data_IF_025317776404
#
_entry.id   IF_025317776404
#
_cell.length_a   1.000
_cell.length_b   1.000
_cell.length_c   1.000
_cell.angle_alpha   90.00
_cell.angle_beta   90.00
_cell.angle_gamma   90.00
#
_symmetry.space_group_name_H-M   'P 1'
#
loop_
_entity.id
_entity.type
_entity.pdbx_description
1 polymer ?
#
# COMPACT_ATOMS: atom_id res chain seq x y z
N UNK A 1 11.93 52.94 -48.99
CA UNK A 1 11.80 53.43 -48.17
C UNK A 1 11.02 52.99 -46.69
N UNK A 2 11.41 52.30 -45.70
CA UNK A 2 10.76 52.21 -44.27
C UNK A 2 9.58 51.51 -44.49
N UNK A 3 9.65 50.41 -43.36
CA UNK A 3 8.77 50.39 -42.42
C UNK A 3 9.44 48.99 -41.70
N UNK A 4 10.24 48.79 -40.78
CA UNK A 4 10.43 47.90 -39.69
C UNK A 4 9.21 47.74 -38.40
N UNK A 5 8.75 47.12 -38.24
CA UNK A 5 8.52 46.16 -36.96
C UNK A 5 8.57 45.10 -35.98
N UNK A 6 9.15 45.05 -34.82
CA UNK A 6 9.54 44.25 -34.27
C UNK A 6 8.87 43.47 -33.46
N UNK A 7 8.09 42.18 -33.48
CA UNK A 7 7.50 41.90 -32.09
C UNK A 7 8.32 41.51 -31.07
N UNK A 8 8.16 42.25 -30.26
CA UNK A 8 8.56 42.01 -28.84
C UNK A 8 8.03 40.88 -28.56
N UNK A 9 8.33 39.48 -27.90
CA UNK A 9 7.96 38.29 -27.99
C UNK A 9 8.00 38.45 -26.30
N UNK A 10 7.28 38.83 -25.17
CA UNK A 10 7.45 38.85 -24.19
C UNK A 10 7.48 37.38 -23.29
N UNK A 11 9.18 36.95 -22.64
CA UNK A 11 9.46 35.88 -22.27
C UNK A 11 8.81 36.10 -20.56
N UNK A 12 7.63 35.84 -19.86
CA UNK A 12 7.47 35.94 -18.58
C UNK A 12 8.15 34.35 -18.49
N UNK A 13 9.29 34.71 -17.33
CA UNK A 13 9.59 33.92 -16.25
C UNK A 13 8.95 33.56 -15.60
N UNK A 14 8.07 32.61 -15.63
CA UNK A 14 7.36 31.77 -14.43
C UNK A 14 9.07 31.25 -13.55
N UNK A 15 8.86 31.77 -12.31
CA UNK A 15 10.15 31.20 -11.80
C UNK A 15 9.18 30.46 -10.91
N UNK A 16 8.82 28.87 -10.98
CA UNK A 16 8.42 28.15 -10.27
C UNK A 16 9.19 28.13 -9.37
N UNK A 17 9.11 28.70 -8.07
CA UNK A 17 9.65 28.29 -6.63
C UNK A 17 9.54 26.63 -6.37
N UNK A 18 10.48 25.99 -6.23
CA UNK A 18 10.25 24.55 -6.13
C UNK A 18 10.48 25.07 -4.68
N UNK A 19 9.12 25.21 -3.72
CA UNK A 19 8.96 24.83 -2.32
C UNK A 19 9.76 23.31 -2.30
N UNK A 20 10.88 23.33 -2.27
CA UNK A 20 11.73 21.99 -1.60
C UNK A 20 11.40 21.99 -0.46
N UNK A 21 10.42 20.73 0.04
CA UNK A 21 10.02 20.32 1.33
C UNK A 21 11.19 19.36 1.79
N UNK A 22 11.47 20.16 2.79
CA UNK A 22 12.75 19.94 3.71
C UNK A 22 12.33 18.40 4.18
N UNK A 23 13.17 17.03 3.82
CA UNK A 23 12.93 16.29 4.18
C UNK A 23 13.25 16.62 6.23
N UNK A 24 11.50 15.94 6.76
CA UNK A 24 11.14 16.43 7.84
C UNK A 24 12.79 15.07 8.78
N UNK A 25 13.64 15.87 9.16
CA UNK A 25 14.70 15.00 9.53
C UNK A 25 14.33 14.86 11.18
N UNK A 26 14.18 13.40 11.74
CA UNK A 26 13.72 13.51 12.93
C UNK A 26 14.77 14.33 13.40
N UNK A 27 14.15 14.89 14.88
CA UNK A 27 15.37 15.14 16.00
C UNK A 27 15.52 14.01 16.51
N UNK A 28 17.28 14.04 16.88
CA UNK A 28 17.38 12.91 18.30
C UNK A 28 16.32 12.02 19.29
N UNK A 29 15.87 10.83 18.87
CA UNK A 29 14.43 10.32 20.06
C UNK A 29 15.30 9.86 20.56
N UNK A 30 14.66 9.81 21.92
CA UNK A 30 15.02 8.95 23.05
C UNK A 30 14.87 7.56 22.73
N UNK A 31 15.30 6.99 22.99
CA UNK A 31 15.90 5.37 22.40
C UNK A 31 14.55 4.71 23.70
N UNK A 32 13.60 4.51 23.31
CA UNK A 32 12.71 4.02 24.23
C UNK A 32 12.88 2.58 23.87
N UNK A 33 12.44 1.38 25.16
CA UNK A 33 13.16 0.68 25.15
C UNK A 33 11.83 -0.85 24.87
N UNK A 34 11.42 -0.84 23.63
CA UNK A 34 10.62 -1.56 22.69
C UNK A 34 11.35 -2.45 22.13
N UNK A 35 12.50 -2.22 22.05
CA UNK A 35 13.63 -3.29 21.47
C UNK A 35 13.78 -4.49 22.57
N UNK A 36 13.40 -4.11 23.76
CA UNK A 36 12.94 -5.89 24.39
C UNK A 36 12.10 -7.00 24.21
N UNK A 37 11.24 -6.56 23.61
CA UNK A 37 9.91 -7.01 23.05
C UNK A 37 9.78 -7.80 21.54
N UNK A 38 10.90 -7.19 20.49
CA UNK A 38 10.82 -7.83 19.59
C UNK A 38 12.15 -9.08 19.29
N UNK A 39 11.83 -9.94 19.45
CA UNK A 39 12.87 -11.32 19.33
C UNK A 39 12.46 -12.11 18.40
N UNK A 40 13.44 -11.95 17.48
CA UNK A 40 13.72 -12.64 16.19
C UNK A 40 14.20 -11.96 14.65
N UNK A 41 13.84 -12.01 13.82
CA UNK A 41 13.82 -11.90 12.20
C UNK A 41 12.36 -11.60 11.81
N UNK A 42 11.52 -11.98 12.46
CA UNK A 42 9.82 -11.61 12.05
C UNK A 42 9.09 -11.95 12.99
N UNK A 43 8.07 -11.04 13.68
CA UNK A 43 7.11 -10.83 14.47
C UNK A 43 5.30 -10.34 14.33
N UNK A 44 4.81 -10.53 15.33
CA UNK A 44 3.41 -9.76 15.29
C UNK A 44 3.80 -8.83 16.23
N UNK A 45 3.04 -7.72 15.84
CA UNK A 45 2.92 -5.78 16.62
C UNK A 45 1.56 -6.62 17.31
N UNK A 46 1.64 -5.85 18.40
CA UNK A 46 0.44 -5.77 19.38
C UNK A 46 -0.02 -4.60 19.29
N UNK A 47 -1.20 -4.31 19.52
CA UNK A 47 -1.67 -2.86 19.89
C UNK A 47 -0.75 -2.02 20.63
N UNK A 48 -0.70 -2.03 21.87
CA UNK A 48 0.55 -1.40 22.50
C UNK A 48 1.64 -1.07 22.38
N UNK A 49 2.50 -1.71 21.39
CA UNK A 49 3.61 -1.93 20.64
C UNK A 49 3.09 -0.93 19.36
N UNK A 50 2.32 -1.27 18.69
CA UNK A 50 1.86 -0.14 17.59
C UNK A 50 1.58 1.22 17.86
N UNK A 51 0.88 0.93 18.60
CA UNK A 51 0.44 2.66 19.09
C UNK A 51 2.37 3.30 20.14
N UNK A 52 2.93 2.60 20.27
CA UNK A 52 4.37 3.23 20.87
C UNK A 52 5.52 3.17 19.84
N UNK A 53 5.22 2.87 18.59
CA UNK A 53 5.75 2.99 17.30
C UNK A 53 5.27 4.00 16.48
N UNK A 54 4.37 4.19 16.60
CA UNK A 54 3.23 5.02 15.66
C UNK A 54 3.33 6.81 16.30
N UNK A 55 3.55 6.56 17.59
CA UNK A 55 3.80 7.50 18.17
C UNK A 55 5.33 8.19 18.39
N UNK A 56 6.11 7.44 18.11
CA UNK A 56 7.42 7.81 17.27
C UNK A 56 7.05 8.55 15.81
N UNK A 57 6.84 8.19 15.44
CA UNK A 57 6.64 8.73 13.81
C UNK A 57 5.84 9.91 13.94
N UNK A 58 4.75 9.96 14.10
CA UNK A 58 4.02 10.86 14.29
C UNK A 58 4.11 12.18 15.50
N UNK A 59 5.06 11.83 16.75
CA UNK A 59 5.15 12.68 17.86
C UNK A 59 3.73 12.69 18.56
N UNK A 60 2.71 11.91 18.21
CA UNK A 60 1.13 12.15 18.92
C UNK A 60 0.73 10.89 19.35
N UNK A 61 0.43 10.75 20.85
CA UNK A 61 0.03 9.45 21.00
C UNK A 61 -1.67 9.13 21.27
N UNK A 62 -2.12 10.07 21.06
CA UNK A 62 -3.45 10.14 20.91
C UNK A 62 -4.47 9.20 19.96
N UNK A 63 -5.02 8.15 20.39
CA UNK A 63 -6.01 7.09 19.92
C UNK A 63 -7.14 7.78 19.07
N UNK A 64 -7.12 7.11 18.29
CA UNK A 64 -8.37 7.66 17.60
C UNK A 64 -9.55 6.38 17.88
N UNK A 65 -10.70 7.50 17.76
CA UNK A 65 -11.64 6.49 18.51
C UNK A 65 -12.07 5.44 17.93
N UNK A 66 -11.97 5.24 16.84
CA UNK A 66 -12.45 4.07 16.01
C UNK A 66 -11.09 2.77 16.34
N UNK A 67 -9.94 3.53 16.95
CA UNK A 67 -8.97 2.49 17.36
C UNK A 67 -9.26 2.25 18.53
N UNK A 68 -10.59 2.91 19.37
CA UNK A 68 -11.18 2.25 20.68
C UNK A 68 -11.36 0.81 20.88
N UNK A 69 -12.19 -0.12 19.67
CA UNK A 69 -12.57 -0.86 19.21
C UNK A 69 -11.69 -2.49 19.44
N UNK A 70 -10.51 -2.20 19.15
CA UNK A 70 -8.86 -3.08 19.14
C UNK A 70 -8.73 -3.51 20.17
N UNK A 71 -8.82 -4.81 20.39
CA UNK A 71 -8.03 -5.40 22.13
C UNK A 71 -6.98 -4.70 22.58
N UNK A 72 -6.80 -4.73 23.58
CA UNK A 72 -5.13 -4.70 24.00
C UNK A 72 -4.25 -6.16 23.24
N UNK A 73 -5.09 -7.60 23.32
CA UNK A 73 -3.91 -8.59 22.49
C UNK A 73 -4.18 -8.51 21.32
N UNK A 74 -5.02 -7.70 20.54
CA UNK A 74 -4.86 -8.01 19.32
C UNK A 74 -3.64 -7.25 18.44
N UNK A 75 -3.38 -7.81 17.55
CA UNK A 75 -1.83 -8.02 16.59
C UNK A 75 -2.49 -6.56 15.53
N UNK A 76 -1.83 -5.38 15.22
CA UNK A 76 -2.26 -4.08 14.65
C UNK A 76 -1.22 -4.05 13.57
N UNK A 77 -0.08 -4.88 13.30
CA UNK A 77 0.62 -4.79 12.48
C UNK A 77 1.90 -6.56 12.51
N UNK A 78 2.52 -6.01 11.68
CA UNK A 78 3.93 -7.17 11.31
C UNK A 78 4.83 -6.67 10.95
N UNK A 79 6.20 -7.49 11.23
CA UNK A 79 7.79 -6.66 11.25
C UNK A 79 8.24 -7.97 10.69
N UNK A 80 9.79 -7.53 9.91
CA UNK A 80 10.67 -8.25 9.26
C UNK A 80 11.82 -7.42 9.66
N UNK A 81 12.81 -8.26 10.00
CA UNK A 81 14.45 -8.19 9.59
C UNK A 81 15.28 -8.10 8.22
N UNK A 82 15.74 -7.37 8.12
CA UNK A 82 16.61 -6.95 6.82
C UNK A 82 18.06 -7.83 6.87
N UNK A 83 18.50 -7.62 6.13
CA UNK A 83 20.11 -8.51 5.88
C UNK A 83 21.00 -7.40 6.06
N UNK A 84 20.63 -6.33 6.81
CA UNK A 84 21.75 -5.21 7.24
C UNK A 84 21.50 -5.41 8.97
N UNK A 85 20.73 -6.12 9.61
CA UNK A 85 19.85 -6.11 10.73
C UNK A 85 18.90 -4.76 11.32
N UNK A 86 18.44 -4.08 10.34
CA UNK A 86 17.46 -3.35 10.72
C UNK A 86 16.20 -3.88 10.49
N UNK A 87 14.87 -3.24 10.98
CA UNK A 87 14.02 -3.87 10.67
C UNK A 87 12.93 -3.10 9.59
N UNK A 88 11.82 -3.46 8.83
CA UNK A 88 10.79 -2.97 8.85
C UNK A 88 9.81 -3.51 9.42
N UNK A 89 8.46 -2.60 10.11
CA UNK A 89 7.29 -2.66 10.01
C UNK A 89 6.34 -2.38 9.27
N UNK A 90 5.09 -3.09 9.44
CA UNK A 90 4.10 -2.76 9.29
C UNK A 90 2.69 -2.41 10.00
N UNK A 91 1.95 -1.30 10.46
CA UNK A 91 1.33 -1.07 11.42
C UNK A 91 0.21 0.00 11.02
N UNK A 92 -0.71 -0.57 11.47
CA UNK A 92 -2.58 -0.42 11.59
C UNK A 92 -2.05 1.20 12.23
N UNK A 93 -2.10 2.32 10.92
CA UNK A 93 -2.62 3.38 12.17
C UNK A 93 -4.24 3.66 13.00
N UNK A 94 -3.51 3.81 14.18
CA UNK A 94 -4.57 3.65 14.98
C UNK A 94 -5.16 5.30 15.85
N UNK A 95 -4.08 6.01 15.66
CA UNK A 95 -3.44 6.85 16.42
C UNK A 95 -4.05 8.38 15.80
N UNK A 96 -4.25 8.29 14.59
CA UNK A 96 -4.79 9.51 13.86
C UNK A 96 -6.32 9.37 13.38
N UNK A 97 -6.83 10.37 14.24
CA UNK A 97 -8.17 10.68 14.03
C UNK A 97 -8.01 11.39 12.60
N UNK A 98 -9.35 10.38 11.82
CA UNK A 98 -9.88 10.66 10.45
C UNK A 98 -9.43 10.13 9.57
N UNK A 99 -7.90 8.87 9.72
CA UNK A 99 -7.20 8.57 8.98
C UNK A 99 -7.55 6.98 8.75
N UNK A 100 -8.61 7.13 8.32
CA UNK A 100 -8.96 5.15 8.10
C UNK A 100 -7.98 4.03 8.00
N UNK A 101 -7.99 3.49 9.03
CA UNK A 101 -7.00 2.36 9.62
C UNK A 101 -5.66 2.58 8.60
N UNK A 102 -4.99 3.31 7.94
CA UNK A 102 -3.88 3.63 7.02
C UNK A 102 -2.60 2.94 7.45
N UNK A 103 -2.36 1.94 6.41
CA UNK A 103 -0.99 0.83 6.91
C UNK A 103 0.08 1.78 6.64
N UNK A 104 1.00 1.75 7.74
CA UNK A 104 2.00 2.84 7.98
C UNK A 104 3.27 1.86 7.61
N UNK A 105 4.22 2.17 6.78
CA UNK A 105 5.27 1.06 7.67
C UNK A 105 6.46 1.88 7.32
N UNK A 106 7.73 1.29 8.74
CA UNK A 106 8.35 1.96 9.56
C UNK A 106 9.54 1.16 9.26
N UNK A 107 10.77 1.53 9.48
CA UNK A 107 12.17 1.03 9.24
C UNK A 107 12.42 2.35 10.44
N UNK A 108 13.13 0.83 10.78
CA UNK A 108 14.23 1.17 12.48
C UNK A 108 15.11 0.58 12.86
N UNK A 109 16.19 1.02 13.84
CA UNK A 109 17.34 0.29 13.64
C UNK A 109 17.26 -1.09 14.84
N UNK A 110 18.13 -1.97 14.90
CA UNK A 110 17.80 -2.61 16.03
C UNK A 110 17.99 -2.04 17.87
N UNK A 111 17.79 -0.92 17.55
CA UNK A 111 18.09 0.36 18.83
C UNK A 111 16.30 0.64 19.29
N UNK A 112 15.61 0.24 18.18
CA UNK A 112 14.08 0.83 18.28
C UNK A 112 14.45 2.46 17.59
N UNK A 113 15.28 3.50 17.72
CA UNK A 113 15.55 4.50 16.32
C UNK A 113 14.95 4.59 15.33
N UNK A 114 13.96 5.48 14.64
CA UNK A 114 13.09 5.31 13.60
C UNK A 114 14.26 5.99 12.46
N UNK A 115 14.42 5.25 11.41
CA UNK A 115 14.62 6.12 10.53
C UNK A 115 14.02 6.45 9.45
N UNK A 116 12.48 5.79 8.86
CA UNK A 116 12.09 6.05 8.17
C UNK A 116 10.84 5.59 8.19
N UNK A 117 9.39 6.71 7.13
CA UNK A 117 8.28 5.85 7.80
C UNK A 117 7.39 6.47 6.50
N UNK A 118 6.59 5.65 6.28
CA UNK A 118 5.65 6.00 4.71
C UNK A 118 4.16 5.36 4.96
N UNK A 119 3.31 6.41 4.47
CA UNK A 119 1.89 5.63 4.57
C UNK A 119 1.50 5.61 3.62
N UNK A 120 0.64 4.12 3.60
CA UNK A 120 -0.01 3.84 2.63
C UNK A 120 -1.47 4.34 2.44
N UNK A 121 -2.24 4.97 1.14
CA UNK A 121 -3.38 4.87 0.93
C UNK A 121 -4.38 4.11 0.97
N UNK A 122 -4.75 3.79 1.98
CA UNK A 122 -6.14 2.93 2.05
C UNK A 122 -7.63 3.70 1.42
N UNK A 123 -8.66 3.09 0.51
CA UNK A 123 -9.53 3.19 0.53
C UNK A 123 -10.84 3.52 1.91
N UNK A 124 -12.09 4.18 1.82
CA UNK A 124 -12.67 4.40 3.12
C UNK A 124 -12.70 3.10 3.54
N UNK A 125 -13.42 2.00 3.50
CA UNK A 125 -13.31 0.86 4.10
C UNK A 125 -12.49 -0.35 3.41
N UNK A 126 -11.89 -1.11 4.27
CA UNK A 126 -11.41 -2.13 4.33
C UNK A 126 -11.97 -3.34 4.35
N UNK A 127 -12.33 -3.22 2.82
CA UNK A 127 -13.57 -5.00 2.22
C UNK A 127 -12.49 -5.74 2.21
N UNK A 128 -11.42 -6.08 2.34
CA UNK A 128 -10.52 -7.56 2.53
C UNK A 128 -9.86 -7.66 3.39
N UNK A 129 -10.21 -6.75 4.44
CA UNK A 129 -9.85 -7.67 6.05
C UNK A 129 -10.66 -8.41 6.47
N UNK A 130 -10.54 -9.75 6.88
CA UNK A 130 -11.19 -11.07 7.71
C UNK A 130 -10.62 -10.77 8.92
N UNK A 131 -10.64 -9.84 9.77
CA UNK A 131 -10.42 -9.93 11.16
C UNK A 131 -8.57 -10.19 11.31
N UNK A 132 -7.94 -10.23 10.42
CA UNK A 132 -6.34 -10.09 10.63
C UNK A 132 -5.95 -9.34 9.71
N UNK A 133 -4.66 -9.40 10.50
CA UNK A 133 -3.68 -8.37 9.46
C UNK A 133 -2.54 -9.04 8.87
N UNK A 134 -3.44 -9.34 7.11
CA UNK A 134 -2.86 -10.23 6.21
C UNK A 134 -1.99 -8.40 5.30
N UNK A 135 -1.91 -7.92 5.78
CA UNK A 135 -1.85 -6.20 5.12
C UNK A 135 0.07 -6.49 4.79
N UNK A 136 0.64 -7.32 5.46
CA UNK A 136 2.35 -7.11 5.03
C UNK A 136 3.16 -8.67 5.19
N UNK A 137 3.82 -8.21 4.03
CA UNK A 137 4.54 -9.94 3.69
C UNK A 137 6.15 -9.62 3.02
N UNK A 138 6.74 -10.30 3.36
CA UNK A 138 7.90 -10.88 2.81
C UNK A 138 8.56 -11.70 2.11
N UNK A 139 8.89 -11.64 0.37
CA UNK A 139 9.02 -12.18 -0.58
C UNK A 139 10.44 -12.31 -0.84
N UNK A 140 11.63 -13.31 -0.09
CA UNK A 140 12.80 -12.65 -0.42
C UNK A 140 12.95 -11.45 -0.01
N UNK A 141 13.76 -10.59 -0.85
CA UNK A 141 14.15 -9.62 -0.91
C UNK A 141 12.86 -8.21 -0.66
N UNK A 142 11.77 -8.95 -1.37
CA UNK A 142 10.74 -8.29 -1.09
C UNK A 142 9.74 -7.80 -0.40
N UNK A 143 9.13 -6.45 0.43
CA UNK A 143 8.24 -6.79 0.90
C UNK A 143 6.76 -6.07 0.17
N UNK A 144 5.76 -6.68 0.38
CA UNK A 144 4.62 -6.41 0.00
C UNK A 144 3.67 -6.16 0.87
N UNK A 145 2.98 -4.86 0.79
CA UNK A 145 1.92 -4.09 1.56
C UNK A 145 0.46 -4.22 0.68
N UNK A 146 -0.43 -4.48 1.33
CA UNK A 146 -1.78 -4.78 0.74
C UNK A 146 -2.51 -3.91 1.30
N UNK A 147 -2.82 -3.13 -0.20
CA UNK A 147 -4.44 -2.33 0.54
C UNK A 147 -5.75 -2.23 0.01
N UNK A 148 -6.69 -1.64 0.17
CA UNK A 148 -7.57 -1.79 -0.31
C UNK A 148 -8.81 -0.70 -0.11
N UNK A 149 -9.79 -0.76 -1.71
CA UNK A 149 -10.41 0.49 -1.63
C UNK A 149 -12.23 -0.35 -1.99
N UNK A 150 -12.86 0.31 -1.20
CA UNK A 150 -14.30 0.20 -1.55
C UNK A 150 -15.38 0.83 -2.11
N UNK A 151 -16.51 0.74 -3.06
CA UNK A 151 -16.93 1.56 -3.31
C UNK A 151 -18.74 0.93 -3.18
N UNK A 152 -19.61 1.69 -3.60
CA UNK A 152 -20.87 0.96 -2.91
C UNK A 152 -21.40 0.01 -4.10
N UNK A 153 -20.70 -0.39 -5.41
CA UNK A 153 -20.67 -1.60 -5.89
C UNK A 153 -19.42 -2.08 -6.26
N UNK A 154 -18.25 -2.10 -5.90
CA UNK A 154 -16.78 -2.10 -5.83
C UNK A 154 -15.89 -2.67 -4.23
N UNK A 155 -15.48 -3.72 -4.66
CA UNK A 155 -13.97 -3.67 -4.01
C UNK A 155 -12.79 -4.39 -4.77
N UNK A 156 -11.72 -3.56 -4.60
CA UNK A 156 -10.55 -3.39 -4.66
C UNK A 156 -9.69 -4.11 -3.79
N UNK A 157 -8.23 -4.78 -4.03
CA UNK A 157 -6.94 -5.30 -3.33
C UNK A 157 -6.07 -4.43 -4.39
N UNK A 158 -5.00 -4.40 -3.82
CA UNK A 158 -3.85 -3.69 -4.16
C UNK A 158 -2.71 -3.89 -3.96
N UNK A 159 -1.41 -4.40 -4.27
CA UNK A 159 -0.25 -5.16 -3.71
C UNK A 159 0.40 -3.64 -4.46
N UNK A 160 1.36 -3.02 -3.15
CA UNK A 160 2.94 -1.75 -3.28
C UNK A 160 4.06 -3.18 -2.98
N UNK A 161 4.57 -3.26 -3.83
CA UNK A 161 5.59 -4.18 -2.98
C UNK A 161 6.99 -3.55 -3.89
N UNK A 162 7.83 -3.72 -2.82
CA UNK A 162 9.14 -2.44 -2.65
C UNK A 162 10.79 -3.39 -2.11
N UNK A 163 11.39 -3.23 -2.26
CA UNK A 163 12.65 -4.11 -1.88
C UNK A 163 13.59 -2.55 -0.22
N UNK A 164 13.32 -1.59 -0.69
CA UNK A 164 13.94 -1.07 0.93
C UNK A 164 12.82 0.25 0.86
N UNK A 165 12.85 1.06 1.76
CA UNK A 165 11.85 2.23 2.18
C UNK A 165 12.10 3.32 0.83
N UNK A 166 13.23 3.48 0.63
CA UNK A 166 13.21 4.40 -0.88
C UNK A 166 12.79 3.69 -1.97
N UNK A 167 12.47 2.99 -2.30
CA UNK A 167 11.72 2.02 -3.24
C UNK A 167 10.05 2.02 -3.05
N UNK A 168 9.67 2.46 -1.94
CA UNK A 168 8.49 2.44 -2.03
C UNK A 168 7.67 3.59 -3.08
N UNK A 169 7.56 3.36 -4.00
CA UNK A 169 7.16 4.14 -5.20
C UNK A 169 5.30 3.64 -5.72
N UNK A 170 5.50 4.83 -6.64
CA UNK A 170 4.27 5.09 -7.10
C UNK A 170 4.11 3.59 -8.33
N UNK A 171 2.96 2.58 -7.89
CA UNK A 171 2.74 1.71 -8.71
C UNK A 171 2.21 0.87 -7.96
N UNK A 172 1.12 0.15 -7.93
CA UNK A 172 -0.04 -0.94 -7.36
C UNK A 172 0.26 -1.52 -8.40
N UNK A 173 0.14 -3.09 -8.07
CA UNK A 173 -0.34 -4.48 -8.63
C UNK A 173 -1.71 -4.85 -7.88
N UNK A 174 -2.66 -4.83 -9.03
CA UNK A 174 -3.80 -5.26 -8.52
C UNK A 174 -3.83 -6.89 -7.92
N UNK A 175 -4.29 -7.34 -7.34
CA UNK A 175 -4.34 -8.39 -6.56
C UNK A 175 -5.92 -8.91 -6.91
N UNK A 176 -7.43 -8.33 -6.30
CA UNK A 176 -8.03 -8.74 -6.20
C UNK A 176 -8.97 -7.29 -6.84
N UNK A 177 -10.02 -8.01 -7.67
CA UNK A 177 -11.31 -6.62 -8.06
C UNK A 177 -12.58 -7.60 -7.81
N UNK A 178 -13.62 -6.63 -7.34
CA UNK A 178 -14.70 -7.64 -7.37
C UNK A 178 -15.66 -6.42 -7.90
N UNK A 179 -16.38 -6.10 -8.75
CA UNK A 179 -17.72 -5.13 -9.15
C UNK A 179 -18.91 -5.92 -8.79
N UNK A 180 -20.11 -5.43 -9.08
CA UNK A 180 -21.48 -5.29 -9.59
C UNK A 180 -21.93 -4.98 -10.54
N UNK A 181 -21.12 -5.08 -11.56
CA UNK A 181 -20.80 -4.38 -12.88
C UNK A 181 -19.72 -5.26 -13.71
N UNK A 182 -19.95 -5.58 -14.90
CA UNK A 182 -19.27 -5.63 -15.93
C UNK A 182 -18.85 -5.33 -16.96
N UNK A 183 -18.32 -5.39 -17.86
CA UNK A 183 -18.13 -4.70 -18.80
C UNK A 183 -18.76 -5.61 -20.02
N UNK A 184 -19.38 -6.40 -20.07
CA UNK A 184 -19.82 -7.47 -20.40
C UNK A 184 -21.76 -7.23 -20.56
N UNK A 185 -21.87 -6.54 -19.00
CA UNK A 185 -23.34 -6.39 -19.08
C UNK A 185 -23.60 -6.38 -17.84
N UNK A 186 -25.19 -6.30 -17.14
CA UNK A 186 -25.57 -6.37 -16.29
C UNK A 186 -24.99 -7.41 -14.74
N UNK A 187 -23.95 -8.20 -15.45
CA UNK A 187 -23.51 -9.56 -14.05
C UNK A 187 -22.56 -8.33 -13.49
N UNK A 188 -22.09 -9.01 -12.31
CA UNK A 188 -20.96 -8.75 -11.27
C UNK A 188 -19.83 -9.52 -11.76
N UNK A 189 -18.59 -9.03 -11.54
CA UNK A 189 -17.01 -9.61 -11.92
C UNK A 189 -15.88 -9.70 -10.96
N UNK A 190 -15.26 -11.11 -10.81
CA UNK A 190 -14.13 -10.80 -9.85
C UNK A 190 -13.30 -11.37 -10.58
N UNK A 191 -11.59 -10.69 -10.09
CA UNK A 191 -10.99 -11.07 -10.22
C UNK A 191 -10.41 -11.55 -8.79
N UNK A 192 -9.48 -12.78 -8.92
CA UNK A 192 -8.32 -12.64 -7.73
C UNK A 192 -7.25 -13.25 -8.49
N UNK A 193 -5.85 -13.23 -7.75
CA UNK A 193 -4.79 -12.97 -8.28
C UNK A 193 -4.02 -14.38 -7.25
N UNK A 194 -2.69 -15.23 -8.29
CA UNK A 194 -1.64 -15.40 -7.06
C UNK A 194 -0.95 -14.71 -7.88
N UNK A 195 0.58 -14.63 -6.69
CA UNK A 195 1.47 -13.22 -6.93
C UNK A 195 2.75 -14.91 -7.27
N UNK A 196 3.76 -14.33 -7.68
CA UNK A 196 5.17 -14.98 -8.40
C UNK A 196 6.03 -14.42 -8.40
N UNK A 197 7.23 -14.16 -7.94
CA UNK A 197 8.57 -12.91 -8.35
C UNK A 197 9.67 -14.48 -8.81
N UNK A 198 9.78 -13.97 -9.55
CA UNK A 198 11.33 -14.68 -10.01
C UNK A 198 12.62 -13.27 -10.61
N UNK A 199 13.45 -13.48 -9.95
CA UNK A 199 14.55 -12.12 -10.56
C UNK A 199 13.79 -10.98 -10.10
N UNK A 200 13.78 -10.57 -11.75
CA UNK A 200 13.49 -9.03 -11.36
C UNK A 200 11.87 -8.64 -12.12
N UNK A 201 11.22 -10.06 -12.38
CA UNK A 201 9.96 -9.67 -13.05
C UNK A 201 8.74 -10.65 -11.53
N UNK A 202 7.57 -9.85 -11.60
CA UNK A 202 6.33 -10.11 -10.95
C UNK A 202 5.59 -10.95 -11.55
N UNK A 203 5.15 -12.00 -11.55
CA UNK A 203 3.89 -12.64 -12.53
C UNK A 203 2.88 -13.00 -11.51
N UNK A 204 1.61 -12.52 -12.20
CA UNK A 204 0.58 -12.36 -11.25
C UNK A 204 -0.29 -13.57 -12.18
N UNK A 205 -1.10 -14.18 -11.60
CA UNK A 205 -1.86 -15.21 -12.02
C UNK A 205 -2.82 -15.28 -12.02
N UNK A 206 -3.94 -14.29 -12.79
CA UNK A 206 -5.34 -14.12 -12.67
C UNK A 206 -6.51 -15.49 -13.37
N UNK A 207 -7.25 -15.04 -12.06
CA UNK A 207 -8.60 -15.53 -12.52
C UNK A 207 -9.76 -14.50 -12.43
N UNK A 208 -10.13 -14.36 -13.53
CA UNK A 208 -11.64 -13.73 -13.75
C UNK A 208 -12.48 -14.82 -14.04
N UNK A 209 -13.54 -14.11 -12.89
CA UNK A 209 -15.22 -14.38 -12.97
C UNK A 209 -15.97 -13.91 -13.29
N UNK A 210 -17.16 -14.40 -14.36
CA UNK A 210 -18.60 -14.00 -14.35
C UNK A 210 -19.72 -14.12 -13.67
N UNK A 211 -19.98 -13.22 -12.93
CA UNK A 211 -20.79 -13.91 -11.59
C UNK A 211 -22.19 -13.71 -12.03
N UNK A 212 -23.38 -14.80 -11.78
CA UNK A 212 -24.77 -14.46 -12.27
C UNK A 212 -25.40 -14.00 -11.06
N UNK A 213 -26.40 -12.80 -9.90
CA UNK A 213 -26.63 -13.17 -8.91
C UNK A 213 -27.47 -14.20 -8.37
N UNK A 214 -27.76 -14.62 -7.59
CA UNK A 214 -28.85 -15.74 -7.08
C UNK A 214 -29.41 -14.71 -5.70
N UNK A 215 -30.16 -15.56 -5.45
CA UNK A 215 -30.95 -14.91 -4.08
C UNK A 215 -30.21 -14.63 -2.87
N UNK A 216 -29.23 -15.44 -2.68
CA UNK A 216 -28.11 -15.19 -1.33
C UNK A 216 -26.91 -15.46 -1.80
N UNK A 217 -26.70 -15.50 -3.03
CA UNK A 217 -25.10 -16.02 -3.78
C UNK A 217 -24.63 -15.84 -5.01
N UNK A 218 -23.71 -15.61 -5.62
CA UNK A 218 -23.43 -15.93 -6.91
C UNK A 218 -22.78 -17.14 -7.61
N UNK A 219 -23.72 -17.25 -8.95
CA UNK A 219 -23.35 -18.30 -9.91
C UNK A 219 -22.05 -18.09 -10.63
N UNK A 220 -21.13 -18.39 -10.63
CA UNK A 220 -20.52 -18.44 -11.74
C UNK A 220 -20.36 -18.95 -13.16
N UNK A 221 -20.51 -18.06 -14.37
CA UNK A 221 -20.89 -18.57 -15.67
C UNK A 221 -19.65 -18.71 -16.45
N UNK A 222 -19.02 -17.95 -16.00
CA UNK A 222 -17.54 -18.10 -16.99
C UNK A 222 -16.25 -17.67 -16.32
N UNK A 223 -15.04 -18.48 -16.30
CA UNK A 223 -14.06 -18.35 -15.48
C UNK A 223 -12.97 -18.00 -16.48
N UNK A 224 -12.02 -17.29 -16.52
CA UNK A 224 -11.19 -17.21 -17.33
C UNK A 224 -9.68 -17.20 -17.05
N UNK A 225 -8.75 -17.03 -17.02
CA UNK A 225 -7.44 -17.16 -16.95
C UNK A 225 -6.03 -16.82 -17.62
N UNK A 226 -5.31 -16.15 -17.08
CA UNK A 226 -4.64 -15.18 -17.64
C UNK A 226 -3.52 -14.28 -16.85
N UNK A 227 -2.25 -14.31 -17.28
CA UNK A 227 -0.92 -14.01 -16.83
C UNK A 227 -0.36 -12.63 -16.91
N UNK A 228 -0.13 -11.78 -16.19
CA UNK A 228 0.28 -10.77 -16.37
C UNK A 228 1.74 -10.70 -15.79
N UNK A 229 2.74 -10.02 -16.47
CA UNK A 229 4.01 -9.72 -15.79
C UNK A 229 4.02 -8.39 -15.96
N UNK A 230 5.01 -7.80 -14.46
CA UNK A 230 5.20 -6.69 -14.24
C UNK A 230 6.97 -6.31 -14.04
N UNK A 231 7.57 -5.95 -14.71
CA UNK A 231 9.01 -5.56 -14.40
C UNK A 231 9.01 -4.28 -13.60
N UNK A 232 10.21 -4.04 -13.14
CA UNK A 232 10.16 -3.09 -12.06
C UNK A 232 10.96 -2.18 -13.41
N UNK A 233 10.56 -0.48 -12.97
CA UNK A 233 11.34 0.04 -14.27
C UNK A 233 11.48 1.31 -13.64
N UNK A 234 12.57 2.47 -13.62
CA UNK A 234 12.61 3.23 -12.41
C UNK A 234 11.66 3.37 -11.05
N UNK A 235 11.89 2.32 -10.50
CA UNK A 235 11.71 1.66 -9.21
C UNK A 235 9.64 1.51 -9.13
N UNK A 236 9.48 1.58 -10.32
CA UNK A 236 7.41 1.26 -10.22
C UNK A 236 7.49 0.22 -11.05
N UNK A 237 6.44 -0.94 -10.36
CA UNK A 237 6.17 -1.69 -11.04
C UNK A 237 5.25 -1.36 -12.43
N UNK A 238 5.22 -1.82 -13.39
CA UNK A 238 5.16 -1.95 -14.91
C UNK A 238 4.14 -2.98 -15.24
N UNK A 239 3.44 -3.40 -15.89
CA UNK A 239 2.85 -4.24 -16.65
C UNK A 239 3.04 -4.27 -17.67
N UNK A 240 3.66 -5.12 -18.33
CA UNK A 240 4.23 -5.05 -19.87
C UNK A 240 2.84 -5.32 -21.08
N UNK A 241 1.70 -5.95 -20.08
CA UNK A 241 0.11 -5.86 -20.98
C UNK A 241 -0.85 -6.23 -19.96
N UNK A 242 -1.31 -4.83 -19.63
CA UNK A 242 -2.53 -4.63 -18.81
C UNK A 242 -3.76 -4.78 -19.60
N UNK A 243 -3.93 -5.14 -20.62
CA UNK A 243 -5.13 -4.93 -21.53
C UNK A 243 -6.30 -5.86 -20.89
N UNK A 244 -6.12 -6.68 -20.34
CA UNK A 244 -7.44 -7.86 -19.51
C UNK A 244 -7.68 -7.07 -18.20
N UNK A 245 -6.30 -6.32 -17.57
CA UNK A 245 -7.03 -5.45 -16.48
C UNK A 245 -8.42 -4.42 -16.43
N UNK A 246 -7.61 -3.59 -17.36
CA UNK A 246 -8.54 -2.46 -18.15
C UNK A 246 -9.98 -2.66 -18.43
N UNK A 247 -10.19 -4.15 -19.15
CA UNK A 247 -11.62 -4.90 -19.22
C UNK A 247 -12.29 -5.00 -18.21
N UNK A 248 -11.99 -4.36 -16.88
CA UNK A 248 -12.52 -4.39 -15.31
C UNK A 248 -13.29 -2.64 -15.75
N UNK A 249 -14.49 -2.64 -15.33
CA UNK A 249 -15.07 -1.33 -14.96
C UNK A 249 -14.40 -0.97 -13.03
N UNK A 250 -13.23 -0.27 -13.50
CA UNK A 250 -12.65 0.21 -12.41
C UNK A 250 -13.25 1.44 -11.68
#
# INVERSE_FOLDING_TARGET
MKNTLPYLIFLSLISFVIIGGKPHRVSDTKELSIYNEFIGDSGFILKQQGINLLAQVSGNDTIDPHGGDIKTTDTIGKYYKTYTGRYIACVLDIIHPNQNYVPVVIEFTNKGGILESDSFSAGMYLCCWHNNFEGFKKHGDYFSVKVCGTGSGFCSGEIYLFKSMQDITSGTIVQTVWSNLCIEGPMSCRITSKMEIKLDTVIMHYKKEILKPKRKSYKVMKTEFFDIKYIEKNAAWMALDSTKIYEMPM
#
